data_IF_801566945545
#
_entry.id   IF_801566945545
#
_cell.length_a   1.000
_cell.length_b   1.000
_cell.length_c   1.000
_cell.angle_alpha   90.00
_cell.angle_beta   90.00
_cell.angle_gamma   90.00
#
_symmetry.space_group_name_H-M   'P 1'
#
loop_
_entity.id
_entity.type
_entity.pdbx_description
1 polymer ?
#
# COMPACT_ATOMS: atom_id res chain seq x y z
N UNK A 1 -30.71 2.46 -18.63
CA UNK A 1 -29.57 1.54 -18.55
C UNK A 1 -28.70 1.84 -17.14
N UNK A 2 -29.04 0.49 -16.03
CA UNK A 2 -29.44 0.88 -14.43
C UNK A 2 -28.03 1.07 -14.20
N UNK A 3 -27.05 1.97 -13.04
CA UNK A 3 -26.28 2.30 -12.35
C UNK A 3 -25.53 0.75 -11.70
N UNK A 4 -26.13 0.53 -11.20
CA UNK A 4 -25.89 -1.41 -10.67
C UNK A 4 -24.80 -2.04 -11.58
N UNK A 5 -25.54 -1.87 -13.35
CA UNK A 5 -24.67 -2.18 -14.06
C UNK A 5 -23.43 -2.07 -14.33
N UNK A 6 -23.33 -0.62 -14.35
CA UNK A 6 -21.68 0.15 -14.34
C UNK A 6 -20.92 -0.47 -13.27
N UNK A 7 -21.84 -0.75 -11.84
CA UNK A 7 -21.34 -0.94 -10.69
C UNK A 7 -20.53 -2.21 -10.98
N UNK A 8 -21.30 -3.05 -11.36
CA UNK A 8 -20.94 -4.52 -11.66
C UNK A 8 -20.17 -4.80 -12.54
N UNK A 9 -19.65 -3.92 -13.87
CA UNK A 9 -18.75 -3.91 -14.72
C UNK A 9 -17.64 -3.34 -14.24
N UNK A 10 -17.83 -2.68 -13.59
CA UNK A 10 -16.08 -1.85 -12.70
C UNK A 10 -15.49 -2.92 -11.92
N UNK A 11 -16.67 -3.73 -11.22
CA UNK A 11 -15.93 -4.60 -9.93
C UNK A 11 -15.42 -5.90 -10.69
N UNK A 12 -16.34 -6.20 -12.03
CA UNK A 12 -15.63 -7.36 -13.00
C UNK A 12 -14.37 -6.86 -13.55
N UNK A 13 -13.97 -5.89 -13.42
CA UNK A 13 -12.76 -5.45 -14.76
C UNK A 13 -11.57 -5.67 -13.96
N UNK A 14 -12.06 -4.50 -12.28
CA UNK A 14 -11.07 -5.04 -11.29
C UNK A 14 -10.33 -6.30 -11.10
N UNK A 15 -11.18 -7.24 -11.07
CA UNK A 15 -11.13 -8.47 -10.30
C UNK A 15 -10.38 -9.33 -11.69
N UNK A 16 -10.55 -8.77 -12.83
CA UNK A 16 -9.91 -9.39 -13.85
C UNK A 16 -8.76 -8.60 -14.00
N UNK A 17 -8.58 -7.49 -13.84
CA UNK A 17 -7.21 -7.18 -13.93
C UNK A 17 -6.11 -7.47 -13.13
N UNK A 18 -6.55 -7.68 -11.65
CA UNK A 18 -5.77 -8.52 -10.28
C UNK A 18 -5.34 -9.65 -10.56
N UNK A 19 -6.56 -10.35 -11.10
CA UNK A 19 -6.15 -11.94 -12.21
C UNK A 19 -5.32 -12.15 -12.92
N UNK A 20 -5.24 -11.12 -14.17
CA UNK A 20 -4.32 -11.20 -15.00
C UNK A 20 -2.83 -10.46 -14.76
N UNK A 21 -2.61 -9.64 -13.75
CA UNK A 21 -1.77 -9.27 -13.17
C UNK A 21 -0.96 -10.55 -12.42
N UNK A 22 -1.86 -11.09 -11.40
CA UNK A 22 -0.90 -12.45 -10.95
C UNK A 22 -0.53 -13.60 -11.91
N UNK A 23 -1.36 -13.87 -12.98
CA UNK A 23 -0.73 -14.37 -14.03
C UNK A 23 0.06 -14.00 -14.67
N UNK A 24 -0.11 -13.24 -15.21
CA UNK A 24 1.52 -12.38 -15.64
C UNK A 24 2.54 -12.77 -15.17
N UNK A 25 2.91 -12.12 -13.65
CA UNK A 25 3.89 -12.12 -12.64
C UNK A 25 4.10 -13.84 -12.40
N UNK A 26 3.34 -14.37 -12.16
CA UNK A 26 3.71 -15.89 -12.32
C UNK A 26 4.20 -17.04 -13.33
N UNK A 27 3.60 -16.60 -14.12
CA UNK A 27 4.28 -16.72 -16.04
C UNK A 27 6.07 -16.11 -15.85
N UNK A 28 6.38 -14.85 -15.69
CA UNK A 28 7.54 -14.50 -15.33
C UNK A 28 8.28 -15.27 -14.66
N UNK A 29 7.91 -15.65 -13.72
CA UNK A 29 8.29 -16.72 -12.87
C UNK A 29 8.76 -18.15 -12.80
N UNK A 30 7.45 -18.55 -13.71
CA UNK A 30 7.64 -19.87 -14.48
C UNK A 30 8.76 -20.23 -15.50
N UNK A 31 8.95 -19.12 -15.80
CA UNK A 31 9.78 -18.96 -17.16
C UNK A 31 11.35 -18.80 -16.75
N UNK A 32 11.40 -18.71 -15.69
CA UNK A 32 13.12 -18.47 -14.70
C UNK A 32 13.37 -19.87 -14.50
N UNK A 33 12.59 -20.71 -13.89
CA UNK A 33 12.04 -22.05 -13.59
C UNK A 33 12.22 -23.20 -14.84
N UNK A 34 11.97 -23.02 -15.47
CA UNK A 34 11.97 -24.10 -16.71
C UNK A 34 13.17 -24.00 -17.56
N UNK A 35 14.11 -23.61 -16.93
CA UNK A 35 15.69 -24.43 -17.32
C UNK A 35 15.14 -25.35 -16.94
N UNK A 36 16.27 -26.82 -17.52
CA UNK A 36 15.92 -27.99 -17.03
C UNK A 36 16.54 -28.10 -16.35
N UNK A 37 16.42 -28.01 -15.13
CA UNK A 37 17.29 -28.64 -13.54
C UNK A 37 16.83 -29.30 -13.08
N UNK A 38 17.18 -31.23 -13.89
CA UNK A 38 16.79 -32.27 -12.94
C UNK A 38 17.42 -32.73 -11.66
N UNK A 39 17.65 -31.74 -10.72
CA UNK A 39 17.99 -32.12 -9.63
C UNK A 39 16.60 -31.17 -7.89
N UNK A 40 15.96 -32.88 -8.06
CA UNK A 40 14.89 -32.55 -6.72
C UNK A 40 15.70 -32.26 -5.74
N UNK A 41 15.87 -31.40 -4.80
CA UNK A 41 16.46 -30.93 -3.73
C UNK A 41 14.66 -31.16 -2.88
N UNK A 42 14.81 -32.28 -2.54
CA UNK A 42 13.68 -32.76 -1.46
C UNK A 42 14.65 -32.51 -0.16
N UNK A 43 14.64 -32.18 0.96
CA UNK A 43 15.20 -31.99 2.11
C UNK A 43 16.80 -32.08 2.66
N UNK A 44 16.90 -30.89 2.95
CA UNK A 44 17.99 -30.50 3.62
C UNK A 44 17.59 -29.30 4.81
N UNK A 45 16.95 -29.95 5.64
CA UNK A 45 16.45 -28.86 6.99
C UNK A 45 18.06 -28.65 7.84
N UNK A 46 18.87 -29.88 7.56
CA UNK A 46 20.24 -29.68 8.93
C UNK A 46 21.20 -29.43 8.00
N UNK A 47 21.31 -28.64 6.99
CA UNK A 47 22.56 -28.10 5.97
C UNK A 47 22.79 -26.98 7.13
N UNK A 48 23.57 -27.38 8.42
CA UNK A 48 24.22 -26.51 8.91
C UNK A 48 25.70 -26.12 8.11
N UNK A 49 25.12 -24.94 7.52
CA UNK A 49 26.08 -23.69 6.78
C UNK A 49 27.24 -23.93 7.56
N UNK A 50 28.48 -24.88 7.95
CA UNK A 50 29.77 -25.10 8.15
C UNK A 50 30.57 -24.06 7.45
N UNK A 51 31.01 -22.75 7.75
CA UNK A 51 31.53 -21.65 6.91
C UNK A 51 32.99 -22.45 6.95
N UNK A 52 32.80 -23.71 5.74
CA UNK A 52 34.58 -24.00 4.45
C UNK A 52 35.02 -22.70 4.73
N UNK A 53 35.67 -22.07 5.91
CA UNK A 53 36.85 -21.09 5.56
C UNK A 53 37.85 -21.53 4.00
N UNK A 54 37.54 -21.28 3.40
CA UNK A 54 38.82 -21.27 1.85
C UNK A 54 39.72 -21.30 2.32
N UNK A 55 40.65 -22.34 2.96
CA UNK A 55 41.87 -22.49 3.10
C UNK A 55 42.75 -22.36 1.29
N UNK A 56 43.20 -21.78 1.30
CA UNK A 56 43.78 -21.62 -0.26
C UNK A 56 44.85 -22.60 -0.89
N UNK A 57 45.09 -23.91 0.14
CA UNK A 57 45.93 -25.26 0.38
C UNK A 57 45.36 -26.33 -0.29
N UNK A 58 43.86 -26.30 -0.37
CA UNK A 58 43.63 -27.80 -0.60
C UNK A 58 43.47 -28.14 -2.44
N UNK A 59 44.09 -27.46 -3.01
CA UNK A 59 43.74 -27.54 -4.87
C UNK A 59 45.22 -27.76 -5.14
N UNK A 60 46.09 -28.30 -4.68
CA UNK A 60 47.76 -28.35 -4.56
C UNK A 60 47.58 -29.58 -5.90
N UNK A 61 46.69 -30.32 -6.02
CA UNK A 61 46.27 -31.44 -6.94
C UNK A 61 45.03 -31.56 -8.30
N UNK A 62 44.20 -30.27 -8.39
CA UNK A 62 43.59 -30.15 -8.86
C UNK A 62 43.64 -29.82 -10.54
N UNK A 63 43.51 -30.54 -11.09
CA UNK A 63 43.43 -30.09 -12.85
C UNK A 63 43.17 -28.51 -13.12
N UNK A 64 44.04 -28.32 -14.11
CA UNK A 64 44.19 -26.87 -14.27
C UNK A 64 42.88 -26.29 -14.66
N UNK A 65 41.68 -27.38 -15.27
CA UNK A 65 40.43 -27.24 -15.69
C UNK A 65 39.54 -26.49 -14.71
N UNK A 66 39.93 -27.16 -13.31
CA UNK A 66 39.34 -27.29 -12.33
C UNK A 66 39.27 -26.25 -11.33
N UNK A 67 40.78 -25.55 -11.37
CA UNK A 67 40.99 -24.52 -11.10
C UNK A 67 40.38 -23.25 -11.92
N UNK A 68 40.60 -22.87 -13.23
CA UNK A 68 39.64 -22.17 -14.03
C UNK A 68 38.66 -22.05 -13.78
N UNK A 69 38.03 -23.00 -13.67
CA UNK A 69 36.19 -22.74 -13.08
C UNK A 69 36.02 -22.34 -11.80
N UNK A 70 36.94 -22.57 -11.07
CA UNK A 70 36.76 -22.42 -9.83
C UNK A 70 37.41 -20.84 -9.77
N UNK A 71 38.18 -20.02 -10.30
CA UNK A 71 38.16 -18.35 -10.24
C UNK A 71 36.68 -18.31 -10.90
N UNK A 72 36.26 -18.59 -12.45
CA UNK A 72 35.00 -18.33 -13.37
C UNK A 72 33.67 -17.98 -11.99
N UNK A 73 33.74 -19.19 -11.38
CA UNK A 73 32.63 -18.96 -10.58
C UNK A 73 32.49 -17.92 -9.02
N UNK A 74 34.16 -17.91 -8.62
CA UNK A 74 34.27 -16.66 -7.77
C UNK A 74 33.99 -14.95 -8.43
N UNK A 75 34.71 -14.96 -9.54
CA UNK A 75 34.72 -13.85 -9.99
C UNK A 75 32.97 -13.57 -10.92
N UNK A 76 32.14 -14.55 -10.91
CA UNK A 76 30.78 -14.36 -11.11
C UNK A 76 30.18 -13.88 -9.53
N UNK A 77 30.39 -15.31 -8.27
CA UNK A 77 30.00 -14.36 -7.52
C UNK A 77 29.90 -12.83 -6.83
N UNK A 78 31.77 -12.76 -6.96
CA UNK A 78 31.91 -11.28 -6.95
C UNK A 78 30.93 -10.19 -7.66
N UNK A 79 30.63 -10.40 -9.03
CA UNK A 79 29.91 -9.91 -9.57
C UNK A 79 27.91 -9.98 -9.23
N UNK A 80 27.61 -10.70 -9.28
CA UNK A 80 26.40 -10.99 -8.52
C UNK A 80 25.92 -10.14 -7.22
N UNK A 81 27.34 -10.42 -6.04
CA UNK A 81 27.21 -9.99 -4.45
C UNK A 81 27.05 -8.40 -5.50
N UNK A 82 28.00 -7.55 -6.02
CA UNK A 82 28.12 -6.36 -6.21
C UNK A 82 26.44 -5.36 -6.94
N UNK A 83 26.20 -6.65 -8.05
CA UNK A 83 24.58 -6.22 -8.22
C UNK A 83 23.36 -6.36 -7.27
N UNK A 84 23.49 -7.12 -6.66
CA UNK A 84 22.62 -7.40 -5.34
C UNK A 84 23.04 -6.42 -4.31
N UNK A 85 24.12 -6.20 -4.08
CA UNK A 85 24.12 -4.87 -2.98
C UNK A 85 23.87 -3.55 -3.39
N UNK A 86 24.03 -2.99 -4.99
CA UNK A 86 23.57 -2.15 -5.47
C UNK A 86 21.99 -1.85 -5.69
N UNK A 87 21.52 -2.81 -6.12
CA UNK A 87 20.01 -3.09 -5.86
C UNK A 87 19.06 -2.92 -4.71
N UNK A 88 19.99 -3.48 -3.64
CA UNK A 88 19.20 -3.40 -1.80
C UNK A 88 19.53 -1.91 -1.58
N UNK A 89 20.25 -1.46 -1.96
CA UNK A 89 20.89 0.31 -1.76
C UNK A 89 19.85 1.30 -2.32
N UNK A 90 19.31 0.65 -3.45
CA UNK A 90 18.60 1.74 -4.40
C UNK A 90 16.94 1.10 -3.74
N UNK A 91 16.84 0.05 -2.67
CA UNK A 91 15.17 -0.30 -2.40
C UNK A 91 15.41 0.25 -1.03
N UNK A 92 16.45 0.39 -0.50
CA UNK A 92 16.48 1.21 0.95
C UNK A 92 16.55 2.42 1.14
N UNK A 93 16.60 3.33 0.12
CA UNK A 93 16.57 4.26 -0.23
C UNK A 93 15.26 4.57 -0.57
N UNK A 94 14.34 3.72 -1.49
CA UNK A 94 13.00 3.96 -1.63
C UNK A 94 12.16 3.72 -0.36
N UNK A 95 12.34 2.89 0.31
CA UNK A 95 11.68 2.41 1.30
C UNK A 95 11.55 4.02 2.71
N UNK A 96 13.16 4.10 2.24
CA UNK A 96 13.21 5.09 3.15
C UNK A 96 12.17 6.56 2.86
N UNK A 97 12.13 6.48 1.61
CA UNK A 97 11.41 8.02 0.90
C UNK A 97 9.99 7.72 0.87
N UNK A 98 9.51 6.62 1.28
CA UNK A 98 8.07 6.09 1.68
C UNK A 98 8.04 6.09 2.89
N UNK A 99 8.90 5.84 3.73
CA UNK A 99 8.18 6.20 5.29
C UNK A 99 8.41 7.48 5.88
N UNK A 100 9.55 8.44 5.00
CA UNK A 100 9.39 10.17 5.13
C UNK A 100 8.08 10.48 4.61
N UNK A 101 7.38 9.93 3.66
CA UNK A 101 6.02 10.29 2.80
C UNK A 101 5.15 10.22 3.97
N UNK A 102 4.87 8.96 4.32
CA UNK A 102 3.86 8.55 5.49
C UNK A 102 4.13 8.93 6.26
N UNK A 103 5.17 9.56 7.05
CA UNK A 103 5.37 10.28 8.24
C UNK A 103 4.71 12.08 8.35
N UNK A 104 5.21 12.30 6.70
CA UNK A 104 4.73 13.60 6.74
C UNK A 104 3.31 14.08 6.62
N UNK A 105 2.67 12.54 6.00
CA UNK A 105 0.61 12.71 5.74
C UNK A 105 0.57 12.85 6.95
N UNK A 106 1.02 11.63 7.88
CA UNK A 106 0.49 11.51 9.09
C UNK A 106 0.55 12.29 10.16
N UNK A 107 1.72 13.16 10.47
CA UNK A 107 1.28 14.96 10.91
C UNK A 107 0.65 15.79 10.21
N UNK A 108 0.63 15.55 8.96
CA UNK A 108 -0.71 16.79 8.33
C UNK A 108 -1.90 16.46 8.84
N UNK A 109 -2.29 15.10 8.82
CA UNK A 109 -3.60 14.76 9.92
C UNK A 109 -3.63 15.06 11.11
N UNK A 110 -2.72 14.92 11.31
CA UNK A 110 -2.78 14.90 12.99
C UNK A 110 -2.80 16.49 13.27
N UNK A 111 -2.55 17.14 12.51
CA UNK A 111 -2.84 18.87 12.42
C UNK A 111 -3.97 19.53 11.80
N UNK A 112 -4.33 18.68 10.59
CA UNK A 112 -5.90 18.96 10.67
C UNK A 112 -6.66 18.20 11.66
N UNK A 113 -6.28 17.38 12.25
CA UNK A 113 -7.70 17.08 13.39
C UNK A 113 -7.74 18.32 14.54
N UNK A 114 -6.67 18.77 14.95
CA UNK A 114 -6.11 19.60 16.00
C UNK A 114 -6.91 21.00 15.46
N UNK A 115 -6.67 20.95 14.06
CA UNK A 115 -7.58 22.83 13.45
C UNK A 115 -9.14 22.37 13.19
N UNK A 116 -9.42 21.26 13.48
CA UNK A 116 -10.66 20.34 12.91
C UNK A 116 -11.99 20.75 14.23
N UNK A 117 -11.00 20.70 15.54
CA UNK A 117 -12.31 20.72 16.67
C UNK A 117 -12.18 22.53 17.12
N UNK A 118 -13.05 23.30 16.24
CA UNK A 118 -14.08 24.05 17.23
C UNK A 118 -15.56 23.11 17.31
N UNK A 119 -15.83 23.02 18.50
CA UNK A 119 -16.55 21.96 18.68
C UNK A 119 -18.19 22.90 18.40
N UNK A 120 -17.85 23.97 17.66
CA UNK A 120 -19.12 25.10 17.05
C UNK A 120 -19.15 24.37 15.70
N UNK A 121 -19.26 23.52 15.08
CA UNK A 121 -19.91 23.45 13.36
C UNK A 121 -21.20 24.45 13.33
N UNK A 122 -21.04 24.97 12.88
CA UNK A 122 -22.84 25.95 12.37
C UNK A 122 -23.84 25.06 12.72
N UNK A 123 -23.78 23.92 11.30
CA UNK A 123 -24.52 22.87 11.35
C UNK A 123 -24.87 21.77 12.58
N UNK A 124 -24.03 21.65 13.83
CA UNK A 124 -24.35 20.94 14.74
C UNK A 124 -24.97 21.94 15.59
N UNK A 125 -24.56 23.60 15.70
CA UNK A 125 -25.41 24.22 16.45
C UNK A 125 -26.84 25.03 15.83
N UNK A 126 -27.17 24.98 14.59
CA UNK A 126 -28.10 25.22 13.95
C UNK A 126 -28.88 24.03 14.24
N UNK A 127 -28.84 22.94 14.19
CA UNK A 127 -29.48 21.51 14.43
C UNK A 127 -29.34 21.14 16.04
N UNK A 128 -29.67 21.88 16.99
CA UNK A 128 -28.74 22.19 18.59
C UNK A 128 -29.90 22.88 18.82
N UNK A 129 -29.92 24.06 17.69
CA UNK A 129 -31.87 25.09 17.92
C UNK A 129 -32.85 24.30 17.36
N UNK A 130 -32.72 24.37 16.20
CA UNK A 130 -33.68 23.82 16.07
C UNK A 130 -34.19 22.84 16.17
N UNK A 131 -33.52 21.41 17.34
CA UNK A 131 -34.33 20.51 18.24
C UNK A 131 -34.59 21.22 19.75
N UNK A 132 -34.72 22.39 19.90
CA UNK A 132 -35.40 23.34 20.77
C UNK A 132 -36.43 24.10 20.05
N UNK A 133 -37.20 24.01 19.03
CA UNK A 133 -37.91 24.12 18.55
C UNK A 133 -37.71 26.17 18.18
N UNK A 134 -36.48 26.20 17.79
CA UNK A 134 -36.55 27.73 17.54
C UNK A 134 -36.55 27.90 15.98
N UNK A 135 -37.35 29.10 15.81
CA UNK A 135 -37.53 29.44 14.27
C UNK A 135 -36.64 29.92 14.16
N UNK A 136 -36.58 29.94 12.06
CA UNK A 136 -34.90 30.20 11.78
C UNK A 136 -34.26 31.14 11.53
N UNK A 137 -35.47 32.36 11.95
CA UNK A 137 -34.60 33.66 11.60
C UNK A 137 -34.06 33.94 13.12
N UNK A 138 -34.77 33.62 14.18
CA UNK A 138 -33.81 33.82 15.44
C UNK A 138 -32.44 33.10 15.59
N UNK A 139 -32.57 31.50 14.84
CA UNK A 139 -31.45 30.67 14.65
C UNK A 139 -30.25 31.79 14.20
N UNK A 140 -31.03 32.29 12.39
CA UNK A 140 -29.91 32.95 11.90
C UNK A 140 -29.28 34.35 12.73
N UNK A 141 -30.01 34.78 13.35
CA UNK A 141 -29.80 36.02 14.12
C UNK A 141 -28.82 35.21 15.62
N UNK A 142 -28.72 34.40 15.75
CA UNK A 142 -28.07 34.02 17.03
C UNK A 142 -26.93 33.53 16.35
N UNK A 143 -26.59 32.82 15.25
CA UNK A 143 -25.27 31.92 14.59
C UNK A 143 -24.79 33.07 13.52
N UNK A 144 -25.34 34.21 13.65
CA UNK A 144 -24.75 35.40 12.68
C UNK A 144 -24.59 34.96 11.31
N UNK A 145 -25.97 34.05 10.98
CA UNK A 145 -25.81 33.14 9.50
C UNK A 145 -27.02 33.78 9.00
N UNK A 146 -26.76 34.04 7.60
CA UNK A 146 -28.33 34.43 6.89
C UNK A 146 -29.40 32.87 7.02
N UNK A 147 -30.79 33.58 6.91
CA UNK A 147 -32.12 32.72 7.28
C UNK A 147 -31.74 31.54 5.90
N UNK A 148 -31.48 32.40 4.44
CA UNK A 148 -31.27 31.13 3.54
C UNK A 148 -30.27 30.09 4.17
N UNK A 149 -29.49 30.31 4.38
CA UNK A 149 -28.18 29.27 4.66
C UNK A 149 -28.62 28.19 6.12
N UNK A 150 -29.38 28.87 6.83
CA UNK A 150 -29.51 27.99 7.73
C UNK A 150 -30.94 27.01 7.33
N UNK A 151 -32.04 28.04 6.00
CA UNK A 151 -32.27 26.78 5.23
C UNK A 151 -31.92 25.55 5.07
N UNK A 152 -30.95 25.99 4.14
CA UNK A 152 -29.90 25.10 2.99
C UNK A 152 -29.43 24.23 3.93
N UNK A 153 -28.89 24.17 5.60
CA UNK A 153 -28.30 23.35 6.40
C UNK A 153 -29.07 22.50 6.74
N UNK A 154 -30.69 23.19 6.76
CA UNK A 154 -32.04 22.41 7.63
C UNK A 154 -32.38 21.25 6.75
N UNK A 155 -32.16 21.79 5.00
CA UNK A 155 -32.59 20.43 4.13
C UNK A 155 -31.80 19.68 3.65
N UNK A 156 -30.29 19.99 3.95
CA UNK A 156 -29.11 19.11 3.74
C UNK A 156 -29.21 17.75 4.94
N UNK A 157 -29.57 18.11 6.07
CA UNK A 157 -29.86 17.61 7.36
C UNK A 157 -30.89 15.84 6.75
N UNK A 158 -32.09 17.16 6.26
CA UNK A 158 -33.07 16.14 6.16
C UNK A 158 -32.84 15.24 5.10
N UNK A 159 -32.45 15.71 4.14
CA UNK A 159 -31.45 14.46 3.59
C UNK A 159 -30.62 13.76 3.56
N UNK A 160 -30.26 14.03 4.42
CA UNK A 160 -28.93 12.91 4.85
C UNK A 160 -29.38 11.61 5.93
N UNK A 161 -30.78 12.86 6.59
CA UNK A 161 -31.12 11.28 7.53
C UNK A 161 -31.85 10.66 6.81
N UNK A 162 -32.50 11.22 5.75
CA UNK A 162 -33.70 10.12 4.89
C UNK A 162 -32.63 8.95 4.08
N UNK A 163 -31.68 9.43 3.50
CA UNK A 163 -30.24 8.81 3.16
C UNK A 163 -30.12 7.42 4.44
N UNK A 164 -30.08 7.78 5.07
CA UNK A 164 -29.68 6.93 6.05
C UNK A 164 -30.28 5.42 6.70
N UNK A 165 -31.87 5.80 6.73
CA UNK A 165 -33.10 5.37 6.83
C UNK A 165 -32.99 4.15 5.86
N UNK A 166 -32.45 4.65 4.51
CA UNK A 166 -32.77 3.35 3.31
C UNK A 166 -31.25 2.59 3.14
N UNK A 167 -30.64 2.67 3.97
CA UNK A 167 -29.79 2.24 4.13
C UNK A 167 -29.61 1.08 4.96
N UNK A 168 -30.56 0.81 6.02
CA UNK A 168 -31.17 -0.42 6.71
C UNK A 168 -32.38 -0.86 6.26
#
# INVERSE_FOLDING_TARGET
MSQEHMQQLMMIAGLGLICWLLMRGKMRRRRQLQLPTTFSLGHNGNAQSSVSSFTGTKSLGAPAEVLRWQVELHDLARELKAELDSKLVAVRAMTNSYDQATRRLAEMIRLAEQVQLPTTSPLAEVRRLSALGWAPAKIAQTVSLSETDVAQLLALDCKRQAEKTERH
#
